data_IF_933547132013
#
_entry.id   IF_933547132013
#
_cell.length_a   1.000
_cell.length_b   1.000
_cell.length_c   1.000
_cell.angle_alpha   90.00
_cell.angle_beta   90.00
_cell.angle_gamma   90.00
#
_symmetry.space_group_name_H-M   'P 1'
#
loop_
_entity.id
_entity.type
_entity.pdbx_description
1 polymer ?
#
# COMPACT_ATOMS: atom_id res chain seq x y z
N UNK A 1 2.64 42.51 -28.44
CA UNK A 1 3.22 41.85 -27.56
C UNK A 1 4.02 40.63 -27.21
N UNK A 2 5.01 40.50 -27.62
CA UNK A 2 5.53 39.21 -28.14
C UNK A 2 7.01 38.74 -27.37
N UNK A 3 7.19 39.61 -26.94
CA UNK A 3 8.90 39.83 -26.52
C UNK A 3 8.94 39.55 -24.62
N UNK A 4 8.23 39.23 -24.02
CA UNK A 4 8.25 38.86 -22.63
C UNK A 4 7.78 37.86 -22.53
N UNK A 5 7.56 36.52 -23.17
CA UNK A 5 7.40 35.32 -22.98
C UNK A 5 8.89 34.42 -22.89
N UNK A 6 9.77 35.03 -24.04
CA UNK A 6 10.45 34.00 -24.44
C UNK A 6 11.76 34.35 -23.10
N UNK A 7 11.79 35.56 -23.00
CA UNK A 7 12.48 36.55 -21.54
C UNK A 7 12.05 35.50 -20.49
N UNK A 8 10.68 35.72 -19.96
CA UNK A 8 10.12 35.02 -18.95
C UNK A 8 10.92 33.51 -18.68
N UNK A 9 10.24 32.56 -19.78
CA UNK A 9 11.20 31.50 -20.17
C UNK A 9 12.16 30.79 -19.77
N UNK A 10 13.52 32.08 -20.40
CA UNK A 10 14.82 31.75 -20.18
C UNK A 10 15.01 32.48 -18.65
N UNK A 11 15.07 33.48 -18.43
CA UNK A 11 14.60 33.77 -17.08
C UNK A 11 14.13 32.55 -15.79
N UNK A 12 13.04 32.06 -16.06
CA UNK A 12 12.57 30.82 -15.21
C UNK A 12 13.71 29.64 -15.00
N UNK A 13 13.96 29.01 -16.68
CA UNK A 13 15.04 27.94 -16.83
C UNK A 13 16.34 28.36 -15.75
N UNK A 14 16.96 29.39 -15.95
CA UNK A 14 18.31 29.60 -15.28
C UNK A 14 17.85 29.42 -13.60
N UNK A 15 16.35 30.14 -13.35
CA UNK A 15 16.26 29.65 -12.00
C UNK A 15 16.13 28.69 -11.70
N UNK A 16 15.11 28.00 -12.31
CA UNK A 16 15.15 26.37 -12.05
C UNK A 16 15.98 25.57 -12.07
N UNK A 17 17.58 26.08 -12.57
CA UNK A 17 18.60 25.00 -12.53
C UNK A 17 19.28 25.44 -11.04
N UNK A 18 19.66 27.09 -10.76
CA UNK A 18 19.62 27.67 -10.02
C UNK A 18 19.07 26.88 -8.35
N UNK A 19 18.02 27.31 -8.62
CA UNK A 19 17.55 26.84 -7.29
C UNK A 19 17.49 25.11 -7.24
N UNK A 20 17.65 24.59 -7.94
CA UNK A 20 17.34 23.09 -7.65
C UNK A 20 18.53 22.19 -7.61
N UNK A 21 19.41 22.93 -8.53
CA UNK A 21 20.43 21.91 -8.64
C UNK A 21 21.64 22.17 -8.02
N UNK A 22 22.70 21.54 -7.21
CA UNK A 22 23.86 22.56 -6.60
C UNK A 22 25.27 22.45 -7.78
N UNK A 23 25.17 21.12 -8.98
CA UNK A 23 25.53 21.24 -9.45
C UNK A 23 25.91 22.67 -10.94
N UNK A 24 27.07 22.81 -11.18
CA UNK A 24 26.76 23.67 -12.40
C UNK A 24 27.15 23.09 -13.54
N UNK A 25 27.36 21.75 -14.21
CA UNK A 25 27.40 21.14 -14.86
C UNK A 25 25.75 20.27 -14.89
N UNK A 26 24.96 20.04 -14.25
CA UNK A 26 23.73 19.38 -14.15
C UNK A 26 22.81 20.17 -15.03
N UNK A 27 22.82 19.18 -16.04
CA UNK A 27 21.73 19.94 -17.09
C UNK A 27 20.05 19.44 -16.66
N UNK A 28 18.97 20.19 -17.45
CA UNK A 28 17.54 20.39 -16.67
C UNK A 28 17.52 18.78 -17.20
N UNK A 29 16.56 17.77 -16.65
CA UNK A 29 16.00 16.76 -16.36
C UNK A 29 17.30 15.30 -16.06
N UNK A 30 18.20 15.71 -15.18
CA UNK A 30 18.78 14.83 -14.61
C UNK A 30 18.19 14.90 -13.19
N UNK A 31 18.56 13.78 -12.42
CA UNK A 31 18.66 14.10 -10.67
C UNK A 31 19.34 14.40 -10.24
N UNK A 32 19.09 15.43 -9.20
CA UNK A 32 19.66 15.48 -7.99
C UNK A 32 19.48 14.97 -7.01
N UNK A 33 20.78 14.27 -6.16
CA UNK A 33 20.12 14.06 -5.07
C UNK A 33 20.87 14.66 -3.88
N UNK A 34 20.06 15.19 -2.83
CA UNK A 34 20.55 15.78 -1.48
C UNK A 34 19.56 14.80 -0.43
N UNK A 35 20.50 15.01 0.50
CA UNK A 35 20.46 14.83 1.85
C UNK A 35 19.65 16.39 3.10
N UNK A 36 18.61 15.81 3.41
CA UNK A 36 18.21 17.10 4.65
C UNK A 36 18.91 16.94 5.91
N UNK A 37 18.89 17.81 6.78
CA UNK A 37 19.28 18.17 8.08
C UNK A 37 18.85 17.16 9.07
N UNK A 38 17.89 16.62 8.27
CA UNK A 38 17.02 15.23 9.23
C UNK A 38 17.65 14.10 8.39
N UNK A 39 18.38 13.74 7.89
CA UNK A 39 19.13 12.47 7.08
C UNK A 39 17.81 12.07 5.98
N UNK A 40 16.93 13.12 5.42
CA UNK A 40 16.10 12.50 4.70
C UNK A 40 16.49 12.64 3.27
N UNK A 41 16.82 11.67 2.29
CA UNK A 41 17.10 11.84 1.19
C UNK A 41 15.79 12.62 -0.11
N UNK A 42 16.54 13.32 -0.32
CA UNK A 42 15.13 14.15 -1.22
C UNK A 42 16.16 14.12 -2.91
N UNK A 43 15.44 13.40 -3.83
CA UNK A 43 15.67 13.78 -5.46
C UNK A 43 14.70 14.66 -5.91
N UNK A 44 15.46 15.21 -6.91
CA UNK A 44 14.99 16.06 -7.75
C UNK A 44 15.13 15.98 -8.69
N UNK A 45 14.08 15.69 -9.90
CA UNK A 45 14.38 16.07 -11.43
C UNK A 45 13.61 17.31 -12.12
N UNK A 46 14.54 18.49 -12.86
CA UNK A 46 13.55 19.54 -13.15
C UNK A 46 13.10 19.29 -14.78
N UNK A 47 11.92 19.20 -15.04
CA UNK A 47 11.91 19.00 -16.83
C UNK A 47 11.08 20.71 -16.80
N UNK A 48 11.66 20.98 -18.10
CA UNK A 48 11.38 22.12 -18.72
C UNK A 48 10.74 22.33 -19.93
N UNK A 49 9.53 21.92 -20.27
CA UNK A 49 8.80 22.12 -21.46
C UNK A 49 7.73 23.61 -22.05
N UNK A 50 8.24 23.87 -23.41
CA UNK A 50 7.41 24.92 -23.99
C UNK A 50 6.23 24.54 -24.21
N UNK A 51 6.02 23.14 -24.54
CA UNK A 51 4.20 23.06 -25.27
C UNK A 51 4.04 22.37 -23.99
N UNK A 52 2.11 22.78 -23.98
CA UNK A 52 0.98 22.21 -23.60
C UNK A 52 1.23 20.36 -24.02
N UNK A 53 1.88 19.65 -25.02
CA UNK A 53 1.32 18.58 -25.36
C UNK A 53 2.44 18.11 -24.43
N UNK A 54 3.58 18.33 -24.01
CA UNK A 54 4.37 17.92 -22.55
C UNK A 54 3.81 17.29 -21.28
N UNK A 55 2.60 18.14 -20.79
CA UNK A 55 2.01 17.48 -20.21
C UNK A 55 1.37 15.75 -19.72
N UNK A 56 1.76 15.75 -21.03
CA UNK A 56 0.97 13.85 -21.14
C UNK A 56 2.44 13.06 -20.43
N UNK A 57 3.05 13.59 -20.07
CA UNK A 57 4.38 12.92 -19.76
C UNK A 57 4.03 12.84 -17.95
N UNK A 58 3.01 13.78 -17.46
CA UNK A 58 3.18 13.96 -16.25
C UNK A 58 2.56 12.82 -15.34
N UNK A 59 2.95 12.18 -14.06
CA UNK A 59 2.31 11.49 -13.41
C UNK A 59 2.56 11.25 -11.98
N UNK A 60 1.62 10.78 -11.02
CA UNK A 60 1.49 10.56 -9.68
C UNK A 60 1.66 12.89 -9.10
N UNK A 61 0.98 13.21 -9.92
CA UNK A 61 0.82 14.90 -9.53
C UNK A 61 -0.03 14.78 -8.39
N UNK A 62 0.38 15.23 -6.73
CA UNK A 62 -0.14 15.36 -5.63
C UNK A 62 -0.87 16.80 -5.53
N UNK A 63 0.26 17.95 -6.16
CA UNK A 63 -0.20 18.87 -6.12
C UNK A 63 0.74 20.33 -7.01
N UNK A 64 -0.03 21.33 -7.27
CA UNK A 64 0.65 21.79 -8.42
C UNK A 64 0.33 23.38 -7.90
N UNK A 65 1.56 24.05 -8.25
CA UNK A 65 1.38 25.48 -8.13
C UNK A 65 1.42 26.11 -10.03
N UNK A 66 0.27 26.93 -9.94
CA UNK A 66 -0.45 27.41 -11.08
C UNK A 66 -0.06 28.81 -11.30
N UNK A 67 1.03 28.80 -11.92
CA UNK A 67 1.08 30.50 -12.76
C UNK A 67 0.34 31.42 -13.65
N UNK A 68 0.10 32.64 -13.49
CA UNK A 68 -0.91 33.23 -14.30
C UNK A 68 -0.06 34.38 -14.41
N UNK A 69 -0.03 34.89 -15.31
CA UNK A 69 0.63 36.06 -16.12
C UNK A 69 -0.68 36.97 -16.59
N UNK A 70 -1.22 38.10 -16.01
CA UNK A 70 -2.09 39.25 -15.93
C UNK A 70 -2.17 39.47 -17.29
N UNK A 71 -1.23 40.01 -18.49
CA UNK A 71 -1.19 40.54 -19.28
C UNK A 71 -0.73 39.70 -20.35
N UNK A 72 -0.65 38.48 -20.36
CA UNK A 72 -0.01 37.15 -21.53
C UNK A 72 -1.02 36.25 -22.26
N UNK A 73 -2.03 36.61 -20.91
CA UNK A 73 -3.59 35.30 -21.15
C UNK A 73 -4.74 35.77 -21.21
N UNK A 74 -5.97 35.64 -21.91
CA UNK A 74 -7.19 35.75 -21.42
C UNK A 74 -7.86 35.32 -20.50
N UNK A 75 -8.80 35.38 -19.95
CA UNK A 75 -9.68 34.80 -18.75
C UNK A 75 -9.75 33.44 -19.25
N UNK A 76 -10.27 33.05 -20.40
CA UNK A 76 -11.12 32.42 -21.08
C UNK A 76 -9.91 31.08 -21.13
N UNK A 77 -8.38 31.19 -21.77
CA UNK A 77 -7.31 30.79 -22.14
C UNK A 77 -6.73 30.30 -20.15
N UNK A 78 -7.04 30.87 -19.43
CA UNK A 78 -6.29 30.82 -18.30
C UNK A 78 -7.15 29.96 -17.33
N UNK A 79 -8.89 29.45 -17.37
CA UNK A 79 -9.43 28.87 -16.97
C UNK A 79 -9.74 27.49 -17.50
N UNK A 80 -9.66 27.37 -18.99
CA UNK A 80 -9.21 26.29 -19.95
C UNK A 80 -8.18 25.40 -19.84
N UNK A 81 -7.29 26.24 -19.72
CA UNK A 81 -5.68 25.30 -19.03
C UNK A 81 -5.75 24.83 -17.34
N UNK A 82 -6.46 25.80 -16.38
CA UNK A 82 -6.31 25.11 -15.02
C UNK A 82 -7.35 24.20 -15.33
N UNK A 83 -8.39 24.26 -15.76
CA UNK A 83 -9.25 23.16 -15.90
C UNK A 83 -8.48 21.33 -16.62
N UNK A 84 -8.18 21.96 -17.56
CA UNK A 84 -6.73 21.08 -17.83
C UNK A 84 -6.25 20.34 -17.42
N UNK A 85 -5.10 20.89 -16.34
CA UNK A 85 -4.31 20.35 -15.24
C UNK A 85 -5.18 19.58 -14.33
N UNK A 86 -6.35 20.34 -13.86
CA UNK A 86 -7.02 19.62 -12.50
C UNK A 86 -7.70 18.59 -12.85
N UNK A 87 -8.11 18.04 -14.58
CA UNK A 87 -8.81 17.04 -15.08
C UNK A 87 -7.71 15.92 -15.24
N UNK A 88 -6.44 16.55 -15.39
CA UNK A 88 -5.58 15.33 -15.92
C UNK A 88 -5.27 14.02 -15.46
N UNK A 89 -5.50 12.78 -16.27
CA UNK A 89 -5.57 11.38 -15.13
C UNK A 89 -3.67 11.19 -14.34
N UNK A 90 -3.19 12.42 -15.05
CA UNK A 90 -1.99 11.83 -14.14
C UNK A 90 -1.79 12.48 -12.27
N UNK A 91 -3.17 12.52 -12.19
CA UNK A 91 -3.01 13.40 -10.72
C UNK A 91 -3.63 11.53 -9.80
N UNK A 92 -3.10 11.92 -8.29
CA UNK A 92 -2.76 10.76 -7.38
C UNK A 92 -3.81 11.69 -6.25
N UNK A 93 -5.12 10.63 -6.31
CA UNK A 93 -5.88 11.34 -5.40
C UNK A 93 -6.42 12.53 -5.26
N UNK A 94 -6.12 12.87 -4.00
CA UNK A 94 -6.36 14.21 -3.22
C UNK A 94 -5.55 15.29 -4.15
N UNK A 95 -5.87 16.65 -4.57
CA UNK A 95 -4.86 17.04 -5.51
C UNK A 95 -4.65 18.27 -5.05
N UNK A 96 -4.19 19.31 -4.56
CA UNK A 96 -4.22 20.75 -3.84
C UNK A 96 -3.30 21.88 -4.62
N UNK A 97 -3.62 23.14 -5.39
CA UNK A 97 -3.28 23.87 -6.03
C UNK A 97 -3.27 24.78 -5.64
N UNK A 98 -1.74 25.66 -5.42
CA UNK A 98 -1.73 26.89 -5.22
C UNK A 98 -1.89 27.58 -6.27
N UNK A 99 -2.27 28.89 -6.49
CA UNK A 99 -2.20 29.69 -7.93
C UNK A 99 -1.49 31.04 -7.62
N UNK A 100 -0.55 31.31 -8.00
CA UNK A 100 0.45 32.78 -7.95
C UNK A 100 0.23 33.69 -9.28
N UNK A 101 -0.41 34.64 -9.15
CA UNK A 101 -0.73 35.46 -10.03
C UNK A 101 0.58 36.46 -10.05
N UNK A 102 1.01 36.94 -11.32
CA UNK A 102 1.98 37.78 -11.59
C UNK A 102 1.75 38.80 -12.22
N UNK A 103 1.91 40.42 -12.10
CA UNK A 103 1.20 41.43 -12.14
C UNK A 103 0.10 41.64 -12.14
N UNK A 104 -0.44 41.44 -10.64
CA UNK A 104 -1.73 41.68 -10.41
C UNK A 104 -2.62 40.73 -10.01
N UNK A 105 -4.06 41.35 -9.46
CA UNK A 105 -4.87 40.37 -8.94
C UNK A 105 -6.23 40.36 -10.26
N UNK A 106 -6.05 40.94 -11.60
CA UNK A 106 -6.82 40.71 -12.54
C UNK A 106 -7.83 39.71 -12.71
N UNK A 107 -7.06 38.52 -12.62
CA UNK A 107 -8.30 37.25 -12.34
C UNK A 107 -8.40 36.60 -11.12
N UNK A 108 -8.17 36.66 -9.47
CA UNK A 108 -8.43 36.52 -8.99
C UNK A 108 -9.95 36.04 -8.74
N UNK A 109 -11.08 36.90 -8.75
CA UNK A 109 -12.03 36.62 -8.75
C UNK A 109 -12.81 35.57 -9.27
N UNK A 110 -12.57 35.34 -10.69
CA UNK A 110 -12.92 34.72 -11.21
C UNK A 110 -12.04 32.90 -10.90
N UNK A 111 -10.75 33.10 -10.74
CA UNK A 111 -9.78 31.73 -10.75
C UNK A 111 -10.65 31.74 -8.65
N UNK A 112 -11.14 32.43 -8.29
CA UNK A 112 -11.86 32.11 -6.92
C UNK A 112 -13.37 31.30 -7.04
N UNK A 113 -13.67 31.51 -7.88
CA UNK A 113 -15.09 31.18 -8.29
C UNK A 113 -14.78 29.30 -8.90
N UNK A 114 -13.81 29.58 -10.18
CA UNK A 114 -13.80 28.13 -10.28
C UNK A 114 -12.83 27.26 -9.51
N UNK A 115 -11.95 27.41 -9.04
CA UNK A 115 -11.05 26.50 -7.48
C UNK A 115 -12.42 26.48 -6.40
N UNK A 116 -13.38 27.08 -6.11
CA UNK A 116 -14.71 27.02 -5.38
C UNK A 116 -15.28 25.64 -5.71
N UNK A 117 -15.47 26.10 -7.39
CA UNK A 117 -16.37 24.90 -8.23
C UNK A 117 -15.34 23.33 -8.01
N UNK A 118 -14.57 23.79 -8.42
CA UNK A 118 -13.09 22.20 -8.59
C UNK A 118 -13.29 21.72 -7.36
N UNK A 119 -13.13 22.78 -6.22
CA UNK A 119 -13.17 21.75 -4.66
C UNK A 119 -14.78 21.28 -4.56
N UNK A 120 -16.08 21.45 -5.13
CA UNK A 120 -17.48 21.12 -4.88
C UNK A 120 -17.28 19.70 -5.81
N UNK A 121 -16.77 19.82 -6.50
CA UNK A 121 -16.78 18.84 -7.76
C UNK A 121 -15.50 17.51 -7.05
N UNK A 122 -15.01 17.74 -6.14
CA UNK A 122 -14.01 16.91 -5.62
C UNK A 122 -12.60 16.65 -6.20
N UNK A 123 -12.47 17.68 -6.93
CA UNK A 123 -11.46 17.40 -8.12
C UNK A 123 -10.35 17.83 -7.65
N UNK A 124 -10.15 19.04 -6.81
CA UNK A 124 -9.10 19.44 -6.10
C UNK A 124 -9.74 19.59 -4.45
N UNK A 125 -8.63 19.24 -3.58
CA UNK A 125 -8.62 19.29 -1.89
C UNK A 125 -8.62 20.49 -1.31
N UNK A 126 -7.69 21.42 -1.65
CA UNK A 126 -7.23 22.64 -0.97
C UNK A 126 -6.20 23.24 -1.92
N UNK A 127 -6.49 24.72 -2.06
CA UNK A 127 -6.40 25.87 -2.68
C UNK A 127 -5.93 27.27 -1.83
N UNK A 128 -5.04 28.17 -2.67
CA UNK A 128 -4.86 29.42 -2.05
C UNK A 128 -4.72 30.16 -3.27
N UNK A 129 -4.73 31.17 -3.45
CA UNK A 129 -4.38 32.50 -4.08
C UNK A 129 -3.44 33.28 -4.09
N UNK A 130 -2.10 33.39 -4.11
CA UNK A 130 -1.35 34.33 -3.74
C UNK A 130 -0.53 35.26 -4.77
N UNK A 131 -0.29 36.78 -4.42
CA UNK A 131 0.37 37.57 -5.34
C UNK A 131 1.59 36.87 -5.47
N UNK A 132 2.30 37.69 -6.64
CA UNK A 132 4.00 36.83 -6.77
C UNK A 132 4.82 38.20 -6.05
N UNK A 133 5.66 38.18 -5.38
CA UNK A 133 6.04 38.49 -4.48
C UNK A 133 7.73 37.80 -3.99
N UNK A 134 8.40 38.04 -5.31
CA UNK A 134 9.81 37.30 -5.58
C UNK A 134 10.25 35.37 -5.08
N UNK A 135 10.86 35.66 -4.97
CA UNK A 135 10.74 33.47 -4.66
C UNK A 135 10.19 33.53 -3.04
N UNK A 136 9.86 34.37 -2.54
CA UNK A 136 8.72 34.19 -1.17
C UNK A 136 7.70 33.49 -1.34
N UNK A 137 6.69 34.17 -2.55
CA UNK A 137 5.60 33.08 -2.56
C UNK A 137 5.82 32.43 -3.08
N UNK A 138 6.77 31.84 -3.59
CA UNK A 138 7.14 29.97 -4.20
C UNK A 138 7.33 29.40 -3.05
N UNK A 139 8.11 30.24 -2.14
CA UNK A 139 8.60 28.96 -0.68
C UNK A 139 6.80 29.14 0.32
N UNK A 140 6.41 29.89 -0.05
CA UNK A 140 4.70 29.68 0.33
C UNK A 140 3.79 29.21 -0.01
N UNK A 141 3.83 29.05 -1.21
CA UNK A 141 3.31 28.36 -2.01
C UNK A 141 3.80 26.87 -1.89
N UNK A 142 4.83 26.37 -1.75
CA UNK A 142 4.91 25.02 -1.53
C UNK A 142 5.16 24.64 -0.18
N UNK A 143 5.17 25.78 0.64
CA UNK A 143 5.06 24.91 2.44
C UNK A 143 3.39 24.99 2.44
N UNK A 144 2.79 25.57 1.91
CA UNK A 144 1.40 24.86 1.83
C UNK A 144 0.87 24.00 1.43
N UNK A 145 1.35 23.84 0.21
CA UNK A 145 1.22 22.41 -1.10
C UNK A 145 1.75 21.20 0.07
N UNK A 146 3.09 21.59 0.63
CA UNK A 146 3.52 20.21 1.44
C UNK A 146 2.44 19.92 2.85
N UNK A 147 1.95 20.89 3.15
CA UNK A 147 0.76 20.93 4.52
C UNK A 147 -0.09 20.11 3.91
N UNK A 148 -0.68 19.93 2.50
CA UNK A 148 -1.71 19.26 2.66
C UNK A 148 -1.74 18.53 1.42
N UNK A 149 -0.29 17.66 1.22
CA UNK A 149 -0.19 16.38 0.37
C UNK A 149 -0.71 15.38 1.29
N UNK A 150 -1.47 14.62 0.79
CA UNK A 150 -1.61 13.24 1.40
C UNK A 150 -0.75 12.32 1.01
N UNK A 151 0.23 12.15 1.90
CA UNK A 151 1.19 10.98 2.08
C UNK A 151 0.86 9.77 3.18
N UNK A 152 0.31 9.13 3.16
CA UNK A 152 0.58 7.86 3.87
C UNK A 152 1.69 7.68 4.65
N UNK A 153 2.31 7.87 5.86
CA UNK A 153 3.72 7.87 5.97
C UNK A 153 4.23 6.56 6.36
N UNK A 154 3.53 5.38 6.26
CA UNK A 154 3.77 4.35 6.29
C UNK A 154 3.89 3.35 5.37
N UNK A 155 3.91 3.46 3.72
CA UNK A 155 4.17 2.80 2.56
C UNK A 155 4.94 2.06 2.63
N UNK A 156 4.96 0.85 2.50
CA UNK A 156 6.44 -0.12 2.20
C UNK A 156 5.81 -1.43 0.95
N UNK A 157 6.67 -1.49 0.54
CA UNK A 157 6.55 -2.94 -0.79
C UNK A 157 7.53 -3.79 -0.47
N UNK A 158 6.56 -5.10 -0.51
CA UNK A 158 7.31 -6.35 -0.45
C UNK A 158 6.98 -7.54 -0.97
N UNK A 159 8.06 -8.52 -1.39
CA UNK A 159 7.08 -9.95 -1.66
C UNK A 159 5.59 -10.26 -1.22
N UNK A 160 5.12 -11.01 -2.00
CA UNK A 160 3.75 -11.10 -0.99
C UNK A 160 4.18 -12.49 0.21
N UNK A 161 5.04 -13.48 -0.90
CA UNK A 161 5.44 -14.30 0.41
C UNK A 161 5.27 -14.39 1.51
N UNK A 162 6.63 -13.17 1.39
CA UNK A 162 7.58 -13.12 2.60
C UNK A 162 6.47 -12.05 4.01
N UNK A 163 5.69 -11.34 3.11
CA UNK A 163 4.51 -10.32 3.55
C UNK A 163 3.16 -11.72 4.79
N UNK A 164 3.24 -12.85 3.96
CA UNK A 164 2.29 -13.69 4.15
C UNK A 164 3.02 -14.82 5.45
N UNK A 165 4.27 -15.28 5.31
CA UNK A 165 5.13 -15.45 5.89
C UNK A 165 5.24 -14.69 7.52
N UNK A 166 5.55 -13.74 7.68
CA UNK A 166 5.50 -12.70 8.97
C UNK A 166 4.34 -12.71 9.50
N UNK A 167 3.07 -12.79 8.52
CA UNK A 167 1.42 -12.45 9.00
C UNK A 167 1.12 -13.75 9.71
N UNK A 168 1.89 -14.69 9.36
CA UNK A 168 1.16 -16.22 9.41
C UNK A 168 1.65 -16.17 10.92
N UNK A 169 3.60 -16.00 10.66
CA UNK A 169 3.93 -15.78 12.59
C UNK A 169 3.79 -15.53 12.92
N UNK A 170 3.22 -14.13 13.04
CA UNK A 170 2.65 -13.25 14.01
C UNK A 170 0.96 -13.50 14.51
N UNK A 171 0.54 -13.96 13.15
CA UNK A 171 -1.09 -14.29 13.99
C UNK A 171 -1.01 -15.39 14.89
N UNK A 172 -0.12 -16.39 14.40
CA UNK A 172 -0.16 -18.11 15.34
C UNK A 172 0.46 -17.44 16.82
N UNK A 173 1.49 -16.47 16.97
CA UNK A 173 2.24 -15.92 18.11
C UNK A 173 1.24 -15.42 19.15
N UNK A 174 0.13 -14.51 18.37
CA UNK A 174 -0.39 -13.65 18.90
C UNK A 174 -1.57 -14.59 19.71
N UNK A 175 -2.20 -15.79 18.69
CA UNK A 175 -3.57 -16.76 19.56
C UNK A 175 -2.42 -16.98 20.40
N UNK A 176 -1.65 -17.95 20.14
CA UNK A 176 -0.50 -18.43 21.62
C UNK A 176 -0.57 -17.85 22.87
N UNK A 177 -0.14 -16.79 22.30
CA UNK A 177 0.31 -15.98 23.78
C UNK A 177 -1.27 -15.60 24.29
N UNK A 178 -2.53 -15.04 23.57
CA UNK A 178 -3.69 -15.11 23.67
C UNK A 178 -4.64 -16.22 24.43
N UNK A 179 -4.36 -17.30 24.09
CA UNK A 179 -5.11 -18.15 24.61
C UNK A 179 -4.80 -18.61 26.26
N UNK A 180 -3.65 -18.04 26.64
CA UNK A 180 -3.99 -17.83 28.10
C UNK A 180 -4.42 -16.66 29.21
N UNK A 181 -4.65 -15.88 28.41
CA UNK A 181 -5.49 -14.97 28.63
C UNK A 181 -7.07 -14.45 28.79
N UNK A 182 -7.79 -15.78 27.57
CA UNK A 182 -8.76 -15.86 27.20
C UNK A 182 -9.60 -16.75 27.29
N UNK A 183 -10.69 -17.11 28.29
CA UNK A 183 -11.27 -18.52 28.29
C UNK A 183 -11.92 -19.00 27.02
N UNK A 184 -12.55 -17.83 26.25
CA UNK A 184 -13.27 -18.27 24.71
C UNK A 184 -12.24 -18.54 23.60
N UNK A 185 -10.95 -17.97 23.77
CA UNK A 185 -9.77 -17.95 22.94
C UNK A 185 -9.42 -19.78 23.57
N UNK A 186 -9.06 -19.68 24.31
CA UNK A 186 -8.27 -20.95 25.19
C UNK A 186 -9.55 -22.39 24.69
N UNK A 187 -10.83 -21.82 24.40
CA UNK A 187 -11.94 -22.68 24.23
C UNK A 187 -11.77 -23.11 22.58
N UNK A 188 -11.86 -22.02 22.19
CA UNK A 188 -11.75 -22.22 20.72
C UNK A 188 -10.68 -22.62 19.75
N UNK A 189 -9.62 -23.00 20.22
CA UNK A 189 -8.27 -23.29 19.79
C UNK A 189 -8.49 -24.98 20.15
N UNK A 190 -9.08 -25.20 20.81
CA UNK A 190 -8.98 -26.99 20.68
C UNK A 190 -9.54 -27.66 19.62
N UNK A 191 -10.37 -26.82 18.80
CA UNK A 191 -10.21 -27.63 17.59
C UNK A 191 -10.07 -26.86 16.56
N UNK A 192 -9.47 -27.72 15.63
CA UNK A 192 -8.81 -27.33 14.22
C UNK A 192 -9.63 -26.37 13.23
N UNK A 193 -10.97 -26.78 12.79
CA UNK A 193 -11.74 -26.22 12.44
C UNK A 193 -12.16 -24.85 12.37
N UNK A 194 -12.09 -24.31 14.31
CA UNK A 194 -11.85 -23.38 14.92
C UNK A 194 -10.65 -22.05 14.05
N UNK A 195 -9.69 -22.59 14.80
CA UNK A 195 -8.24 -22.18 13.86
C UNK A 195 -7.94 -22.28 12.42
N UNK A 196 -8.63 -22.82 11.83
CA UNK A 196 -8.60 -22.75 10.46
C UNK A 196 -9.50 -21.43 9.80
N UNK A 197 -10.95 -21.76 10.46
CA UNK A 197 -11.55 -20.38 10.45
C UNK A 197 -10.88 -18.57 10.74
N UNK A 198 -10.09 -18.72 11.87
CA UNK A 198 -9.73 -17.90 12.47
C UNK A 198 -8.60 -17.37 11.14
N UNK A 199 -7.85 -18.43 10.91
CA UNK A 199 -6.57 -17.95 9.80
C UNK A 199 -6.76 -17.87 8.87
N UNK A 200 -8.20 -17.86 7.82
CA UNK A 200 -9.29 -17.66 6.92
C UNK A 200 -9.27 -15.95 7.28
N UNK A 201 -10.07 -16.40 7.70
CA UNK A 201 -10.25 -14.27 8.18
C UNK A 201 -8.78 -14.11 7.93
N UNK A 202 -7.87 -14.27 8.93
CA UNK A 202 -6.70 -13.40 8.77
C UNK A 202 -6.45 -13.29 7.67
N UNK A 203 -6.63 -13.92 6.39
CA UNK A 203 -6.03 -13.90 5.32
C UNK A 203 -6.82 -13.03 4.56
N UNK A 204 -8.10 -13.37 4.57
CA UNK A 204 -9.16 -12.21 3.86
C UNK A 204 -8.85 -10.61 4.74
N UNK A 205 -8.62 -10.48 5.96
CA UNK A 205 -8.23 -9.33 6.54
C UNK A 205 -6.87 -8.40 5.79
N UNK A 206 -6.04 -9.69 5.16
CA UNK A 206 -4.94 -9.10 4.50
C UNK A 206 -5.55 -8.54 3.26
N UNK A 207 -5.98 -9.54 2.87
CA UNK A 207 -6.36 -9.23 1.09
C UNK A 207 -7.23 -7.92 1.35
N UNK A 208 -7.95 -7.90 2.02
CA UNK A 208 -8.72 -6.36 2.19
C UNK A 208 -7.96 -4.99 2.08
N UNK A 209 -6.59 -5.75 3.11
CA UNK A 209 -5.69 -3.96 3.07
C UNK A 209 -4.92 -4.11 1.73
N UNK A 210 -4.41 -4.72 1.29
CA UNK A 210 -3.35 -5.27 0.10
C UNK A 210 -4.46 -4.44 -1.48
N UNK A 211 -5.75 -4.62 -1.66
CA UNK A 211 -7.09 -4.20 -2.23
C UNK A 211 -7.20 -2.70 -2.12
N UNK A 212 -6.89 -2.14 -1.09
CA UNK A 212 -7.16 -0.97 -0.70
C UNK A 212 -7.11 0.42 -2.25
N UNK A 213 -8.52 1.06 -2.35
CA UNK A 213 -8.02 1.94 -3.48
C UNK A 213 -7.27 2.77 -3.28
N UNK A 214 -6.76 2.84 -1.53
CA UNK A 214 -5.65 4.05 -0.99
C UNK A 214 -4.30 4.56 -1.65
N UNK A 215 -4.11 3.16 -2.01
CA UNK A 215 -2.57 1.96 -2.08
C UNK A 215 -2.01 2.56 -4.12
N UNK A 216 -3.27 3.03 -4.40
CA UNK A 216 -3.22 2.98 -5.99
C UNK A 216 -2.38 4.37 -6.52
N UNK A 217 -2.29 5.25 -5.87
CA UNK A 217 -1.60 6.36 -6.17
C UNK A 217 -0.05 6.06 -6.13
N UNK A 218 0.64 5.13 -5.24
CA UNK A 218 1.81 4.69 -5.31
C UNK A 218 1.97 3.68 -6.42
N UNK A 219 1.38 3.09 -7.45
CA UNK A 219 1.81 2.64 -8.97
C UNK A 219 2.44 3.52 -9.62
N UNK A 220 1.99 4.42 -9.44
CA UNK A 220 2.44 6.17 -10.51
C UNK A 220 3.68 6.11 -10.17
N UNK A 221 4.95 5.66 -9.26
CA UNK A 221 6.39 6.18 -9.46
C UNK A 221 6.69 6.40 -10.17
N UNK A 222 7.63 7.92 -10.62
CA UNK A 222 8.37 8.41 -11.54
C UNK A 222 9.37 7.77 -11.63
N UNK A 223 9.24 7.01 -13.11
CA UNK A 223 10.38 6.40 -13.72
C UNK A 223 12.24 6.82 -13.45
N UNK A 224 12.24 8.25 -13.44
CA UNK A 224 13.56 8.72 -13.63
C UNK A 224 14.17 8.59 -12.30
N UNK A 225 13.85 8.37 -11.05
CA UNK A 225 13.87 8.34 -9.80
C UNK A 225 14.05 6.53 -9.45
N UNK A 226 13.84 6.08 -10.14
CA UNK A 226 13.78 4.66 -9.94
C UNK A 226 15.66 4.12 -9.41
N UNK A 227 16.30 4.31 -9.95
CA UNK A 227 17.49 4.24 -10.02
C UNK A 227 18.58 4.89 -8.72
N UNK A 228 18.19 5.77 -8.20
CA UNK A 228 18.44 6.80 -6.96
C UNK A 228 18.12 6.10 -5.54
N UNK A 229 17.15 4.97 -5.43
CA UNK A 229 16.39 4.92 -4.50
C UNK A 229 17.54 3.81 -3.90
N UNK A 230 17.73 3.73 -2.79
CA UNK A 230 18.95 3.23 -2.19
C UNK A 230 18.48 1.97 -2.22
N UNK A 231 19.64 0.46 -2.83
CA UNK A 231 19.14 -0.77 -3.26
C UNK A 231 19.08 -1.42 -2.05
N UNK A 232 19.74 -0.98 -0.50
CA UNK A 232 19.22 -1.64 0.76
C UNK A 232 18.06 -1.27 1.69
N UNK A 233 17.44 0.12 0.83
CA UNK A 233 16.16 0.63 1.38
C UNK A 233 15.26 -0.14 0.81
N UNK A 234 15.17 -0.98 -0.37
CA UNK A 234 14.39 -1.87 -1.22
C UNK A 234 13.27 -2.29 -0.92
N UNK A 235 12.16 -1.50 -0.52
CA UNK A 235 10.89 -2.04 0.01
C UNK A 235 9.65 -1.00 -0.08
N UNK A 236 9.58 -0.31 -0.84
CA UNK A 236 9.10 1.17 -1.12
C UNK A 236 8.15 0.83 -2.34
N UNK A 237 7.92 2.56 -2.72
CA UNK A 237 6.53 2.11 -4.28
C UNK A 237 7.88 2.10 -5.91
N UNK A 238 9.06 2.20 -5.13
CA UNK A 238 9.70 2.18 -6.51
C UNK A 238 9.71 0.79 -6.98
N UNK A 239 9.49 -0.14 -6.09
CA UNK A 239 9.75 -1.48 -6.80
C UNK A 239 8.08 -1.74 -7.63
N UNK A 240 7.21 -0.65 -7.64
CA UNK A 240 5.88 -1.30 -8.56
C UNK A 240 6.12 0.39 -9.96
N UNK A 241 7.63 0.68 -9.77
CA UNK A 241 7.71 1.59 -11.01
C UNK A 241 7.10 0.36 -12.30
N UNK A 242 6.42 1.19 -13.31
CA UNK A 242 6.13 0.44 -14.77
C UNK A 242 4.71 -0.54 -14.30
N UNK A 243 4.42 -1.22 -13.03
CA UNK A 243 3.41 -2.08 -12.81
C UNK A 243 2.14 -0.83 -12.78
N UNK A 244 0.85 -1.26 -12.60
CA UNK A 244 -0.21 -1.07 -12.75
C UNK A 244 -1.03 -1.73 -11.64
N UNK A 245 -2.41 -1.22 -10.66
CA UNK A 245 -3.14 -1.68 -9.91
C UNK A 245 -4.36 -1.68 -10.12
N UNK A 246 -4.65 -2.93 -11.29
CA UNK A 246 -5.46 -2.60 -12.43
C UNK A 246 -6.35 -4.13 -11.48
N UNK A 247 -7.16 -4.35 -12.08
CA UNK A 247 -8.20 -5.65 -12.20
C UNK A 247 -7.31 -6.63 -12.04
N UNK A 248 -6.75 -6.79 -12.88
CA UNK A 248 -5.74 -8.21 -13.52
C UNK A 248 -4.97 -8.37 -12.40
N UNK A 249 -4.33 -7.37 -11.94
CA UNK A 249 -2.79 -7.25 -10.54
C UNK A 249 -4.10 -7.59 -9.38
N UNK A 250 -4.62 -7.03 -9.22
CA UNK A 250 -5.37 -7.47 -7.34
C UNK A 250 -6.36 -8.70 -7.61
N UNK A 251 -6.63 -9.47 -9.14
CA UNK A 251 -7.01 -10.90 -9.02
C UNK A 251 -6.25 -11.74 -8.63
N UNK A 252 -4.97 -11.44 -9.17
CA UNK A 252 -3.58 -12.00 -8.93
C UNK A 252 -3.29 -12.34 -7.27
N UNK A 253 -3.38 -11.05 -7.02
CA UNK A 253 -3.36 -10.87 -5.26
C UNK A 253 -4.65 -12.54 -4.51
N UNK A 254 -5.90 -12.12 -4.54
CA UNK A 254 -6.88 -12.58 -4.47
C UNK A 254 -6.97 -14.08 -4.77
N UNK A 255 -6.45 -13.93 -5.81
CA UNK A 255 -6.09 -15.60 -6.13
C UNK A 255 -4.90 -15.93 -5.57
N UNK A 256 -4.02 -15.87 -5.08
CA UNK A 256 -2.53 -16.23 -4.56
C UNK A 256 -3.04 -16.36 -3.01
N UNK A 257 -3.80 -15.56 -2.77
CA UNK A 257 -4.58 -15.36 -0.99
C UNK A 257 -5.27 -16.26 -0.80
N UNK A 258 -6.43 -16.57 -1.50
CA UNK A 258 -7.50 -17.71 -1.46
C UNK A 258 -6.74 -19.16 -1.90
N UNK A 259 -6.04 -19.16 -2.28
CA UNK A 259 -5.15 -20.77 -2.38
C UNK A 259 -4.32 -20.92 -1.08
N UNK A 260 -4.25 -20.18 -0.40
CA UNK A 260 -3.35 -20.27 0.69
C UNK A 260 -4.22 -21.12 1.69
N UNK A 261 -5.90 -20.29 1.64
CA UNK A 261 -6.67 -20.43 2.70
C UNK A 261 -6.70 -21.75 3.04
N UNK A 262 -6.85 -22.82 3.88
CA UNK A 262 -7.19 -23.97 4.79
C UNK A 262 -8.14 -24.53 4.65
N UNK A 263 -8.59 -25.63 3.79
CA UNK A 263 -9.98 -26.29 4.45
C UNK A 263 -10.47 -26.69 5.40
N UNK A 264 -11.62 -26.71 6.09
CA UNK A 264 -12.25 -27.11 6.85
C UNK A 264 -12.23 -28.82 6.55
N UNK A 265 -11.88 -29.33 8.10
CA UNK A 265 -11.52 -30.92 8.72
C UNK A 265 -13.26 -31.04 8.32
N UNK A 266 -13.66 -31.64 7.03
CA UNK A 266 -15.01 -32.63 7.72
C UNK A 266 -15.14 -33.63 8.26
N UNK A 267 -16.65 -33.78 8.89
CA UNK A 267 -17.02 -34.83 9.72
C UNK A 267 -15.98 -34.87 11.31
N UNK A 268 -16.12 -33.30 11.60
CA UNK A 268 -14.65 -33.34 12.71
C UNK A 268 -15.99 -33.19 13.85
N UNK A 269 -16.07 -33.73 15.70
CA UNK A 269 -14.33 -34.53 15.30
C UNK A 269 -14.63 -36.49 15.35
N UNK A 270 -14.13 -37.12 14.45
CA UNK A 270 -14.30 -38.16 14.27
C UNK A 270 -14.68 -39.18 15.57
N UNK A 271 -14.84 -39.98 14.83
CA UNK A 271 -15.84 -41.09 15.73
C UNK A 271 -14.91 -42.17 16.17
N UNK A 272 -13.96 -42.47 15.54
CA UNK A 272 -12.92 -43.20 16.24
C UNK A 272 -11.14 -43.06 15.29
N UNK A 273 -10.26 -43.61 16.42
CA UNK A 273 -8.76 -43.27 16.03
C UNK A 273 -8.54 -43.66 14.14
N UNK A 274 -9.18 -44.73 14.04
CA UNK A 274 -8.81 -44.59 12.55
C UNK A 274 -9.51 -44.08 11.60
N UNK A 275 -10.47 -43.28 12.06
CA UNK A 275 -11.16 -42.44 10.91
C UNK A 275 -10.73 -40.66 11.10
N UNK A 276 -9.98 -40.78 12.17
CA UNK A 276 -8.85 -39.76 12.96
C UNK A 276 -7.25 -39.22 11.20
N UNK A 277 -6.71 -41.01 12.06
CA UNK A 277 -5.48 -40.85 10.71
C UNK A 277 -5.80 -41.03 9.37
N UNK A 278 -7.39 -41.25 9.02
CA UNK A 278 -7.32 -41.10 7.73
C UNK A 278 -7.67 -39.61 7.28
N UNK A 279 -8.48 -38.89 8.24
CA UNK A 279 -8.77 -37.86 7.98
C UNK A 279 -7.85 -37.05 8.08
N UNK A 280 -6.73 -37.20 9.25
CA UNK A 280 -5.35 -36.44 8.57
C UNK A 280 -4.43 -36.58 7.41
N UNK A 281 -4.79 -37.91 6.96
CA UNK A 281 -3.96 -38.59 6.15
C UNK A 281 -4.42 -37.10 4.95
N UNK A 282 -6.16 -37.67 4.55
CA UNK A 282 -6.88 -36.72 3.42
C UNK A 282 -6.32 -35.61 3.09
N UNK A 283 -6.02 -34.72 4.41
CA UNK A 283 -5.84 -33.07 4.86
C UNK A 283 -4.93 -33.06 4.52
N UNK A 284 -3.68 -33.75 4.89
CA UNK A 284 -2.48 -33.63 4.60
C UNK A 284 -1.68 -33.50 2.57
N UNK A 285 -2.66 -34.80 2.40
CA UNK A 285 -2.77 -34.95 0.85
C UNK A 285 -3.23 -33.44 0.30
N UNK A 286 -4.39 -32.75 0.64
CA UNK A 286 -5.14 -32.45 0.19
C UNK A 286 -3.97 -30.72 -0.37
N UNK A 287 -3.26 -30.48 1.27
CA UNK A 287 -2.25 -29.86 1.54
C UNK A 287 -0.91 -29.66 0.63
N UNK A 288 -0.82 -30.45 -0.54
CA UNK A 288 0.57 -31.06 -1.45
C UNK A 288 1.31 -31.50 -0.64
N UNK A 289 1.15 -31.67 1.20
CA UNK A 289 2.43 -32.83 1.65
C UNK A 289 1.92 -33.39 2.58
N UNK A 290 2.14 -34.82 1.94
CA UNK A 290 1.94 -36.25 2.91
C UNK A 290 2.75 -36.32 3.86
N UNK A 291 4.46 -35.47 2.98
CA UNK A 291 5.27 -36.21 4.22
C UNK A 291 5.68 -35.51 5.39
N UNK A 292 4.88 -34.51 5.88
CA UNK A 292 4.21 -33.71 6.94
C UNK A 292 3.31 -34.95 7.99
N UNK A 293 2.31 -35.43 7.61
CA UNK A 293 1.23 -36.61 8.33
C UNK A 293 2.05 -37.23 9.24
N UNK A 294 3.59 -37.76 9.32
CA UNK A 294 4.05 -38.67 10.34
C UNK A 294 4.62 -37.29 11.54
N UNK A 295 4.49 -36.33 11.08
CA UNK A 295 5.10 -34.98 12.16
C UNK A 295 3.89 -35.07 13.05
N UNK A 296 2.98 -35.01 11.93
CA UNK A 296 1.70 -34.16 12.66
C UNK A 296 0.95 -35.44 13.96
N UNK A 297 1.20 -36.52 13.18
CA UNK A 297 0.29 -37.65 14.21
C UNK A 297 1.41 -38.20 15.34
N UNK A 298 2.21 -37.26 15.42
CA UNK A 298 3.09 -37.59 16.21
C UNK A 298 2.71 -36.98 17.44
N UNK A 299 2.37 -35.31 17.50
CA UNK A 299 1.57 -34.66 18.06
C UNK A 299 0.46 -34.86 18.88
N UNK A 300 -0.07 -36.13 18.14
CA UNK A 300 -1.46 -37.00 18.99
C UNK A 300 -0.96 -37.67 19.64
N UNK A 301 -1.23 -37.47 20.78
CA UNK A 301 -1.04 -38.75 21.40
C UNK A 301 -2.54 -39.08 22.32
N UNK A 302 -3.08 -40.23 22.38
CA UNK A 302 -4.14 -40.88 22.75
C UNK A 302 -3.59 -42.20 23.19
N UNK A 303 -4.52 -42.06 24.39
CA UNK A 303 -4.31 -43.10 25.95
C UNK A 303 -5.58 -43.83 25.26
N UNK A 304 -5.40 -45.42 25.75
CA UNK A 304 -6.11 -46.43 25.27
C UNK A 304 -7.68 -46.20 26.01
N UNK A 305 -7.68 -45.76 26.89
CA UNK A 305 -9.10 -46.18 27.57
C UNK A 305 -9.58 -44.37 28.02
N UNK A 306 -10.01 -43.46 27.81
CA UNK A 306 -10.42 -42.45 27.48
C UNK A 306 -11.53 -41.90 26.02
N UNK A 307 -12.00 -41.23 26.31
CA UNK A 307 -13.18 -40.67 25.24
C UNK A 307 -11.80 -40.06 24.25
N UNK A 308 -11.97 -40.20 23.22
CA UNK A 308 -11.25 -39.86 21.84
C UNK A 308 -11.67 -38.15 21.90
N UNK A 309 -13.47 -37.66 21.70
CA UNK A 309 -13.68 -36.51 21.83
C UNK A 309 -12.81 -35.47 23.35
N UNK A 310 -12.58 -36.08 24.33
CA UNK A 310 -12.16 -35.20 25.30
C UNK A 310 -10.40 -35.17 24.82
N UNK A 311 -9.95 -36.36 24.51
CA UNK A 311 -8.65 -36.58 24.37
C UNK A 311 -8.16 -35.51 22.88
N UNK A 312 -9.17 -35.35 21.87
CA UNK A 312 -8.98 -34.61 20.89
C UNK A 312 -8.36 -32.60 21.11
N UNK A 313 -9.72 -32.36 22.83
CA UNK A 313 -9.20 -31.90 23.21
C UNK A 313 -7.43 -31.41 23.82
N UNK A 314 -7.27 -31.92 23.87
CA UNK A 314 -5.75 -31.75 24.67
C UNK A 314 -4.72 -31.66 23.83
N UNK A 315 -4.87 -32.45 22.14
CA UNK A 315 -3.98 -32.19 21.35
C UNK A 315 -3.72 -30.46 21.11
N UNK A 316 -2.48 -30.42 20.59
CA UNK A 316 -1.76 -29.01 20.46
C UNK A 316 -2.55 -28.76 18.98
N UNK A 317 -3.47 -28.39 18.99
CA UNK A 317 -4.39 -27.93 17.40
C UNK A 317 -3.96 -26.60 16.85
N UNK A 318 -3.62 -25.69 17.77
CA UNK A 318 -2.90 -24.56 16.97
C UNK A 318 -1.65 -24.82 16.48
N UNK A 319 -0.07 -25.67 16.79
CA UNK A 319 0.60 -25.94 16.18
C UNK A 319 1.02 -26.42 14.72
N UNK A 320 -0.28 -27.61 15.33
CA UNK A 320 -0.40 -28.56 14.36
C UNK A 320 -1.25 -27.68 12.93
N UNK A 321 -2.36 -26.87 13.36
CA UNK A 321 -2.74 -25.88 11.62
C UNK A 321 -1.54 -24.43 11.43
N UNK A 322 -0.43 -24.44 12.49
CA UNK A 322 0.24 -23.35 12.05
C UNK A 322 0.79 -24.40 10.92
N UNK A 323 1.60 -25.53 11.54
CA UNK A 323 2.39 -26.42 9.98
C UNK A 323 1.82 -26.32 9.08
N UNK A 324 0.39 -26.71 9.02
CA UNK A 324 -0.78 -26.83 7.73
C UNK A 324 -0.40 -25.54 6.67
N UNK A 325 -0.80 -24.45 7.70
CA UNK A 325 -0.15 -22.89 6.71
C UNK A 325 0.99 -22.62 6.33
N UNK A 326 1.90 -22.80 7.32
CA UNK A 326 3.54 -23.04 6.35
C UNK A 326 3.44 -23.78 5.50
N UNK A 327 3.01 -24.90 5.31
CA UNK A 327 3.14 -26.30 3.91
C UNK A 327 2.58 -25.10 3.15
N UNK A 328 1.14 -24.79 3.28
CA UNK A 328 0.44 -24.22 2.05
C UNK A 328 1.13 -23.33 1.23
N UNK A 329 1.90 -22.25 2.28
CA UNK A 329 2.94 -21.18 1.91
C UNK A 329 4.08 -21.43 1.14
N UNK A 330 4.68 -22.57 1.46
CA UNK A 330 6.18 -23.04 0.98
C UNK A 330 5.58 -23.93 -0.57
N UNK A 331 4.19 -24.91 -0.32
CA UNK A 331 3.98 -25.25 -1.86
C UNK A 331 3.42 -24.59 -2.61
N UNK A 332 2.57 -23.08 -2.05
CA UNK A 332 2.50 -22.31 -3.53
C UNK A 332 3.51 -20.77 -3.84
N UNK A 333 4.67 -21.18 -2.97
CA UNK A 333 5.76 -19.96 -3.24
C UNK A 333 7.13 -20.70 -2.95
N UNK A 334 7.46 -21.52 -3.69
CA UNK A 334 8.37 -21.95 -4.16
C UNK A 334 10.15 -21.43 -4.63
N UNK A 335 11.14 -21.86 -3.59
CA UNK A 335 12.08 -20.75 -3.12
C UNK A 335 12.80 -20.34 -4.61
N UNK A 336 12.34 -21.72 -5.67
CA UNK A 336 13.09 -21.84 -6.79
C UNK A 336 12.78 -20.39 -7.98
N UNK A 337 11.56 -20.11 -7.78
CA UNK A 337 11.22 -19.05 -8.50
C UNK A 337 11.40 -17.93 -8.32
N UNK A 338 12.75 -17.20 -7.53
CA UNK A 338 12.81 -15.64 -7.19
C UNK A 338 12.69 -14.73 -8.74
N UNK A 339 12.91 -15.31 -9.50
CA UNK A 339 12.13 -13.95 -10.93
C UNK A 339 10.81 -13.49 -10.99
N UNK A 340 10.05 -15.05 -10.49
CA UNK A 340 8.75 -14.39 -10.57
C UNK A 340 8.06 -13.70 -9.38
N UNK A 341 8.60 -13.12 -8.56
CA UNK A 341 8.17 -12.76 -6.93
C UNK A 341 7.20 -12.07 -7.71
N UNK A 342 5.97 -12.06 -6.72
CA UNK A 342 4.76 -10.97 -7.05
C UNK A 342 5.04 -9.84 -6.06
N UNK A 343 5.41 -8.66 -5.82
CA UNK A 343 5.42 -7.64 -4.96
C UNK A 343 4.19 -7.03 -5.01
N UNK A 344 4.04 -6.75 -3.52
CA UNK A 344 2.57 -5.92 -2.88
C UNK A 344 3.04 -4.71 -1.99
N UNK A 345 1.93 -3.23 -2.35
CA UNK A 345 2.51 -2.54 -2.04
C UNK A 345 1.45 -2.32 -0.97
N UNK A 346 1.75 -1.81 1.05
CA UNK A 346 0.89 -1.64 1.97
C UNK A 346 1.37 -0.60 2.45
N UNK A 347 0.37 -0.40 3.56
CA UNK A 347 0.58 0.02 4.81
C UNK A 347 1.64 -0.71 5.76
N UNK A 348 2.13 -0.32 6.11
CA UNK A 348 3.35 -0.99 7.02
C UNK A 348 2.00 -0.83 8.70
N UNK A 349 1.52 0.00 8.89
CA UNK A 349 0.72 0.39 10.21
C UNK A 349 -0.43 -0.28 10.64
N UNK A 350 -0.94 -0.18 8.91
CA UNK A 350 -2.32 -1.19 8.72
C UNK A 350 -2.18 -2.47 9.11
N UNK A 351 -0.91 -2.82 8.57
CA UNK A 351 -0.98 -4.50 8.39
C UNK A 351 -0.55 -4.54 9.88
N UNK A 352 0.13 -4.23 10.78
CA UNK A 352 0.57 -4.51 12.02
C UNK A 352 -0.58 -4.42 12.98
N UNK A 353 -1.14 -3.43 12.42
CA UNK A 353 -2.27 -3.28 13.53
C UNK A 353 -3.31 -4.13 13.02
N UNK A 354 -3.51 -4.99 12.41
CA UNK A 354 -4.42 -6.06 12.21
C UNK A 354 -4.58 -7.09 12.93
N UNK A 355 -3.33 -7.34 13.45
CA UNK A 355 -3.21 -8.54 14.05
C UNK A 355 -3.14 -7.62 15.93
N UNK A 356 -2.66 -6.58 15.92
CA UNK A 356 -2.62 -6.54 17.57
C UNK A 356 -3.91 -5.64 18.03
N UNK A 357 -4.87 -5.35 17.02
CA UNK A 357 -6.04 -5.15 17.22
C UNK A 357 -7.29 -6.08 17.81
N UNK A 358 -6.42 -7.84 17.84
CA UNK A 358 -7.13 -8.86 18.15
C UNK A 358 -8.50 -9.01 17.69
N UNK A 359 -8.93 -8.89 16.75
CA UNK A 359 -10.17 -8.95 16.00
C UNK A 359 -10.96 -9.74 16.50
N UNK A 360 -10.12 -10.87 16.18
CA UNK A 360 -11.03 -12.98 16.79
C UNK A 360 -11.48 -12.72 18.11
N UNK A 361 -11.27 -11.94 18.92
CA UNK A 361 -11.85 -11.80 20.28
C UNK A 361 -13.59 -11.46 20.17
N UNK A 362 -13.87 -10.96 19.08
CA UNK A 362 -15.07 -10.36 18.87
C UNK A 362 -15.76 -11.46 17.76
N UNK A 363 -14.72 -12.47 17.39
CA UNK A 363 -15.90 -12.95 16.59
C UNK A 363 -16.39 -14.29 16.99
N UNK A 364 -17.83 -14.84 16.50
CA UNK A 364 -18.85 -15.96 17.34
C UNK A 364 -18.03 -17.08 17.93
N UNK A 365 -17.24 -17.85 16.42
CA UNK A 365 -16.36 -18.67 17.09
C UNK A 365 -15.34 -18.56 18.82
N UNK A 366 -15.10 -16.97 19.04
CA UNK A 366 -14.16 -16.81 20.55
C UNK A 366 -15.72 -16.74 21.39
N UNK A 367 -16.03 -15.27 20.94
CA UNK A 367 -17.05 -14.13 21.68
C UNK A 367 -18.03 -15.36 22.68
N UNK A 368 -18.90 -16.44 21.47
CA UNK A 368 -19.69 -17.46 22.18
C UNK A 368 -19.36 -18.64 23.31
N UNK A 369 -18.14 -18.49 23.22
CA UNK A 369 -17.36 -19.22 24.47
C UNK A 369 -16.74 -18.42 25.73
N UNK A 370 -16.85 -17.22 25.57
CA UNK A 370 -16.19 -16.28 26.88
C UNK A 370 -17.53 -16.71 27.69
N UNK A 371 -18.47 -17.02 27.65
CA UNK A 371 -19.51 -17.26 28.65
C UNK A 371 -19.83 -18.62 29.00
#
# INVERSE_FOLDING_TARGET
>A
SCSELPVFNHLMRRWCKQAFYRREDACLGSVECLTTSLEIPVNISVHFADDEQSSHNLKAMDAMIFIVLNESESEKMCLQRLKSLVTSPAKSGEFSVAVMNVGGNKFDRVLKIELEELHKQNLIAHWKINSWSRPDSIMESLAFLTEHVNVVPHISASALELLVKQITEEFFDALSSGQHSCKGLSKAVKSPNNIVQLYNTCLTKLENLLLSHKLEKYFNFADEFKMYVPSKESGGPELMCGKQFNDPYKAQISKRLNALKLPELTKWPPKSPNRLVKTLKSYCSQLHDVGVFPQIFRMIDLQDDSNLEQQLEQVPWLDIVEIWAQCSIRHLFPDRERTKRMFVIFDRHDVQQMIKKQWWLKLPVVYHLMN
#
